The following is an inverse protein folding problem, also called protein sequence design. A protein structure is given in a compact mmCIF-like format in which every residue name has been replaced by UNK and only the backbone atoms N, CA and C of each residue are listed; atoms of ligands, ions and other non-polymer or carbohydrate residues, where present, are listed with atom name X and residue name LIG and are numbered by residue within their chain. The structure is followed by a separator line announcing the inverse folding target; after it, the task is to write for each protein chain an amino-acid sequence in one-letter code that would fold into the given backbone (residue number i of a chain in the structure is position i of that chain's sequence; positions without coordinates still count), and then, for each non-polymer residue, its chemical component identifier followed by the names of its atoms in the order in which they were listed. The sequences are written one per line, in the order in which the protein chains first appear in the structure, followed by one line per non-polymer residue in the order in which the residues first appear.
data_IF_111222621110
#
_entry.id   IF_111222621110
#
_cell.length_a   1.000
_cell.length_b   1.000
_cell.length_c   1.000
_cell.angle_alpha   90.00
_cell.angle_beta   90.00
_cell.angle_gamma   90.00
#
_symmetry.space_group_name_H-M   'P 1'
#
loop_
_entity.id
_entity.type
_entity.pdbx_description
1 polymer ?
#
# COMPACT_ATOMS: atom_id res chain seq x y z
N UNK A 1 29.03 11.46 8.47
CA UNK A 1 29.37 13.08 7.99
C UNK A 1 28.11 13.09 7.90
N UNK A 2 27.32 14.25 8.88
CA UNK A 2 26.05 14.66 8.38
C UNK A 2 26.42 15.76 7.15
N UNK A 3 25.79 15.85 5.87
CA UNK A 3 26.00 16.10 4.90
C UNK A 3 24.47 17.30 4.50
N UNK A 4 25.00 18.67 4.05
CA UNK A 4 24.04 19.59 3.96
C UNK A 4 22.70 19.10 2.69
N UNK A 5 21.52 19.04 3.33
CA UNK A 5 20.66 19.35 2.24
C UNK A 5 20.45 20.41 0.88
N UNK A 6 20.20 19.62 0.37
CA UNK A 6 20.37 20.66 -1.25
C UNK A 6 18.76 20.25 -2.20
N UNK A 7 18.11 21.09 -1.95
CA UNK A 7 16.93 21.33 -2.94
C UNK A 7 17.52 21.41 -4.43
N UNK A 8 16.74 20.57 -5.09
CA UNK A 8 16.80 20.52 -6.81
C UNK A 8 15.68 20.62 -7.65
N UNK A 9 15.18 21.62 -8.14
CA UNK A 9 13.93 21.88 -8.81
C UNK A 9 13.85 22.25 -10.48
N UNK A 10 13.30 21.14 -11.10
CA UNK A 10 13.03 21.15 -12.70
C UNK A 10 12.64 22.65 -13.14
N UNK A 11 13.35 22.71 -14.30
CA UNK A 11 12.95 24.00 -14.89
C UNK A 11 12.35 23.43 -16.19
N UNK A 12 10.54 24.04 -16.02
CA UNK A 12 9.69 23.29 -16.98
C UNK A 12 10.58 23.66 -18.73
N UNK A 13 10.20 22.79 -19.45
CA UNK A 13 10.77 22.81 -21.15
C UNK A 13 10.25 24.29 -21.32
N UNK A 14 9.14 25.09 -21.48
CA UNK A 14 8.99 26.28 -21.81
C UNK A 14 10.05 27.46 -21.57
N UNK A 15 10.42 27.02 -20.71
CA UNK A 15 11.45 28.12 -19.52
C UNK A 15 12.99 28.22 -20.18
N UNK A 16 13.57 26.98 -20.46
CA UNK A 16 14.52 26.17 -20.24
C UNK A 16 15.85 27.24 -21.49
N UNK A 17 15.25 27.60 -22.35
CA UNK A 17 16.50 28.80 -22.90
C UNK A 17 16.12 29.98 -22.74
N UNK A 18 15.21 30.29 -21.52
CA UNK A 18 15.23 31.65 -20.80
C UNK A 18 16.23 31.43 -19.65
N UNK A 19 16.21 30.56 -19.17
CA UNK A 19 16.93 30.13 -17.97
C UNK A 19 18.63 29.67 -18.20
N UNK A 20 18.54 29.27 -19.69
CA UNK A 20 20.16 28.59 -19.94
C UNK A 20 20.47 27.17 -19.13
N UNK A 21 19.74 26.70 -19.00
CA UNK A 21 19.44 25.81 -17.78
C UNK A 21 18.59 24.60 -17.28
N UNK A 22 18.73 23.29 -17.23
CA UNK A 22 17.17 22.45 -17.25
C UNK A 22 16.86 22.09 -15.57
N UNK A 23 18.01 22.67 -14.51
CA UNK A 23 17.33 22.30 -13.22
C UNK A 23 18.18 23.66 -12.36
N UNK A 24 17.69 23.70 -11.22
CA UNK A 24 18.45 24.75 -10.24
C UNK A 24 18.55 23.82 -9.22
N UNK A 25 19.80 23.86 -8.69
CA UNK A 25 20.29 23.29 -7.24
C UNK A 25 20.71 24.34 -6.04
N UNK A 26 20.04 24.40 -5.05
CA UNK A 26 20.21 25.16 -3.97
C UNK A 26 20.68 24.16 -2.57
N UNK A 27 21.38 24.68 -1.85
CA UNK A 27 21.68 24.37 -0.44
C UNK A 27 20.56 25.26 0.02
N UNK A 28 20.33 24.05 1.24
CA UNK A 28 18.89 24.69 2.53
C UNK A 28 20.19 24.88 3.70
N UNK A 29 21.88 24.81 3.45
CA UNK A 29 22.31 25.08 4.78
C UNK A 29 21.68 24.33 6.02
N UNK A 30 21.22 23.24 5.81
CA UNK A 30 21.25 22.78 7.58
C UNK A 30 20.96 21.18 7.04
N UNK A 31 21.59 20.42 7.99
CA UNK A 31 21.83 19.00 8.19
C UNK A 31 20.56 18.07 8.78
N UNK A 32 19.26 19.26 9.61
CA UNK A 32 18.30 18.59 9.75
C UNK A 32 17.02 18.38 8.73
N UNK A 33 16.61 17.00 8.78
CA UNK A 33 15.70 16.57 7.81
C UNK A 33 14.26 17.69 7.72
N UNK A 34 13.65 17.75 9.24
CA UNK A 34 12.21 18.43 9.39
C UNK A 34 12.68 20.01 8.58
N UNK A 35 13.95 20.36 9.29
CA UNK A 35 14.16 21.64 8.99
C UNK A 35 14.07 22.05 7.46
N UNK A 36 15.04 21.02 6.93
CA UNK A 36 15.08 21.11 5.42
C UNK A 36 13.83 20.56 4.59
N UNK A 37 12.54 19.93 4.91
CA UNK A 37 11.54 20.02 4.46
C UNK A 37 11.13 21.34 4.15
N UNK A 38 10.76 21.82 5.59
CA UNK A 38 10.16 23.02 5.66
C UNK A 38 11.06 24.12 4.41
N UNK A 39 12.08 24.45 5.01
CA UNK A 39 12.74 25.09 3.93
C UNK A 39 12.82 24.88 2.37
N UNK A 40 12.60 23.42 2.11
CA UNK A 40 12.72 22.85 0.32
C UNK A 40 11.54 23.27 0.46
N UNK A 41 10.21 23.19 1.01
CA UNK A 41 8.94 23.55 0.30
C UNK A 41 8.39 25.01 0.38
N UNK A 42 8.96 26.25 1.17
CA UNK A 42 8.97 27.28 0.55
C UNK A 42 9.39 27.71 -0.18
N UNK A 43 10.63 27.69 -0.87
CA UNK A 43 11.64 28.07 -1.77
C UNK A 43 11.15 27.24 -3.46
N UNK A 44 10.43 25.63 -3.33
CA UNK A 44 9.41 25.26 -4.51
C UNK A 44 8.06 26.35 -5.22
N UNK A 45 8.11 26.55 -3.49
CA UNK A 45 6.88 27.85 -4.18
C UNK A 45 7.35 29.21 -4.42
N UNK A 46 8.25 29.74 -4.06
CA UNK A 46 8.88 30.80 -4.43
C UNK A 46 9.47 30.25 -6.00
N UNK A 47 9.91 29.25 -5.90
CA UNK A 47 10.60 29.32 -7.55
C UNK A 47 9.43 29.17 -8.79
N UNK A 48 8.34 28.18 -8.13
CA UNK A 48 6.97 28.33 -8.87
C UNK A 48 6.50 29.63 -8.91
N UNK A 49 6.58 30.29 -8.57
CA UNK A 49 5.82 32.12 -8.44
C UNK A 49 6.72 32.37 -9.61
N UNK A 50 8.43 32.30 -9.50
CA UNK A 50 9.54 32.71 -10.62
C UNK A 50 9.02 31.97 -11.63
N UNK A 51 8.89 30.98 -12.33
CA UNK A 51 8.81 30.23 -13.46
C UNK A 51 7.31 31.20 -13.64
N UNK A 52 6.32 31.25 -13.07
CA UNK A 52 5.17 31.78 -13.55
C UNK A 52 5.34 33.40 -13.95
N UNK A 53 5.96 33.50 -13.41
CA UNK A 53 6.48 35.62 -13.76
C UNK A 53 7.01 35.51 -15.14
N UNK A 54 8.11 34.54 -15.22
CA UNK A 54 8.79 34.73 -16.22
C UNK A 54 8.16 34.06 -17.60
N UNK A 55 6.81 33.35 -17.30
CA UNK A 55 5.95 33.25 -18.63
C UNK A 55 4.94 34.54 -19.33
N UNK A 56 4.95 35.35 -18.53
CA UNK A 56 4.07 36.56 -18.80
C UNK A 56 4.79 37.88 -19.16
N UNK A 57 6.72 37.89 -18.58
CA UNK A 57 7.53 38.88 -19.04
C UNK A 57 8.36 38.77 -20.31
N UNK A 58 8.28 39.89 -20.82
CA UNK A 58 9.40 39.67 -22.12
C UNK A 58 10.90 39.24 -21.76
N UNK A 59 11.69 38.87 -22.72
CA UNK A 59 12.86 38.22 -22.39
C UNK A 59 13.68 39.43 -21.85
N UNK A 60 13.66 40.91 -22.15
CA UNK A 60 14.87 41.56 -21.49
C UNK A 60 14.01 41.97 -20.11
N UNK A 61 13.18 41.65 -19.72
CA UNK A 61 12.78 41.79 -18.10
C UNK A 61 13.52 40.42 -17.20
N UNK A 62 14.04 39.14 -17.34
CA UNK A 62 14.22 38.03 -16.84
C UNK A 62 15.24 38.28 -16.66
N UNK A 63 16.11 39.16 -17.47
CA UNK A 63 17.80 39.56 -16.90
C UNK A 63 18.06 40.60 -15.78
N UNK A 64 16.72 41.14 -15.40
CA UNK A 64 17.09 42.22 -14.74
C UNK A 64 16.33 41.47 -13.20
N UNK A 65 15.36 40.27 -13.56
CA UNK A 65 14.37 39.83 -12.62
C UNK A 65 16.32 38.89 -11.86
N UNK A 66 16.89 38.40 -12.52
CA UNK A 66 17.95 37.64 -12.18
C UNK A 66 19.18 38.50 -11.70
N UNK A 67 19.43 39.50 -11.91
CA UNK A 67 20.03 40.94 -11.12
C UNK A 67 19.32 40.97 -10.20
N UNK A 68 18.76 40.93 -9.67
CA UNK A 68 17.71 41.70 -8.13
C UNK A 68 17.72 40.53 -7.34
N UNK A 69 18.13 39.15 -7.72
CA UNK A 69 18.04 37.90 -7.15
C UNK A 69 19.88 37.87 -6.38
N UNK A 70 20.69 38.44 -7.12
CA UNK A 70 21.75 38.03 -6.85
C UNK A 70 22.27 39.00 -5.49
N UNK A 71 21.37 39.78 -5.08
CA UNK A 71 21.64 40.43 -3.41
C UNK A 71 20.89 39.78 -2.78
N UNK A 72 20.54 38.63 -2.50
CA UNK A 72 20.51 37.64 -1.64
C UNK A 72 20.93 36.99 -1.49
N UNK A 73 22.54 36.82 -0.78
CA UNK A 73 22.97 35.62 -0.09
C UNK A 73 23.43 34.18 -0.58
N UNK A 74 24.28 33.75 -1.58
CA UNK A 74 24.57 32.22 -1.74
C UNK A 74 24.00 31.90 -3.06
N UNK A 75 23.17 32.60 -3.85
CA UNK A 75 23.07 31.80 -4.84
C UNK A 75 24.21 32.03 -5.97
N UNK A 76 25.10 30.66 -6.24
CA UNK A 76 25.73 30.81 -7.16
C UNK A 76 25.08 30.83 -8.85
N UNK A 77 25.13 31.85 -9.33
CA UNK A 77 25.09 32.52 -10.38
C UNK A 77 25.88 32.10 -11.74
N UNK A 78 27.04 31.50 -11.48
CA UNK A 78 27.87 31.50 -12.87
C UNK A 78 27.37 31.00 -13.78
N UNK A 79 27.21 32.18 -14.75
CA UNK A 79 27.43 31.96 -16.33
C UNK A 79 28.76 30.60 -16.93
N UNK A 80 28.56 29.77 -17.09
CA UNK A 80 29.35 28.96 -17.75
C UNK A 80 29.06 29.86 -19.35
N UNK A 81 29.76 30.82 -19.60
CA UNK A 81 30.00 31.35 -21.09
C UNK A 81 31.65 30.88 -21.30
N UNK A 82 31.92 29.19 -21.89
CA UNK A 82 33.22 29.20 -22.16
C UNK A 82 33.07 30.03 -24.09
N UNK A 83 33.66 30.89 -23.57
CA UNK A 83 34.80 31.66 -24.42
C UNK A 83 36.28 31.62 -23.89
N UNK A 84 37.09 30.91 -24.54
CA UNK A 84 38.43 30.72 -24.25
C UNK A 84 38.99 31.60 -25.65
N UNK A 85 40.25 32.40 -25.03
CA UNK A 85 40.89 33.38 -26.13
C UNK A 85 41.81 32.68 -26.66
N UNK A 86 41.74 32.92 -28.23
CA UNK A 86 43.24 31.71 -28.67
C UNK A 86 44.10 32.94 -28.31
N UNK A 87 45.35 31.81 -27.52
CA UNK A 87 46.84 32.80 -27.31
C UNK A 87 47.58 31.72 -28.43
N UNK A 88 48.10 32.25 -29.54
CA UNK A 88 49.05 31.70 -30.34
C UNK A 88 50.17 31.29 -29.45
N UNK A 89 50.79 30.35 -29.42
CA UNK A 89 52.25 30.04 -29.20
C UNK A 89 52.86 29.04 -29.95
N UNK A 90 54.53 29.22 -30.64
CA UNK A 90 55.09 28.44 -31.86
C UNK A 90 55.28 27.02 -31.22
N UNK A 91 55.55 26.49 -32.73
CA UNK A 91 55.92 24.83 -32.66
C UNK A 91 57.38 24.83 -32.61
N UNK A 92 57.14 23.61 -31.38
CA UNK A 92 58.14 22.87 -31.59
C UNK A 92 58.32 21.26 -31.13
N UNK A 93 58.74 20.41 -32.69
CA UNK A 93 58.88 19.39 -32.71
C UNK A 93 59.55 18.16 -31.46
N UNK A 94 58.34 18.03 -31.17
CA UNK A 94 58.77 16.35 -30.45
C UNK A 94 58.28 15.40 -30.76
N UNK A 95 59.27 14.36 -31.24
CA UNK A 95 59.51 12.59 -31.87
C UNK A 95 58.01 11.85 -30.42
N UNK A 96 56.74 11.57 -31.35
CA UNK A 96 56.11 10.83 -30.34
C UNK A 96 56.31 9.52 -30.46
N UNK A 97 57.25 9.14 -29.76
CA UNK A 97 56.86 7.77 -29.34
C UNK A 97 55.60 7.42 -29.15
N UNK A 98 55.52 5.84 -30.26
CA UNK A 98 54.12 5.06 -29.62
C UNK A 98 54.28 4.42 -28.47
N UNK A 99 53.75 5.12 -27.73
CA UNK A 99 52.80 4.38 -26.09
C UNK A 99 51.72 3.22 -26.43
N UNK A 100 52.19 2.09 -26.62
CA UNK A 100 50.84 0.70 -26.36
C UNK A 100 49.61 1.83 -26.36
N UNK A 101 48.33 1.46 -27.06
CA UNK A 101 47.38 1.54 -26.74
C UNK A 101 46.16 1.27 -25.04
N UNK A 102 46.07 2.20 -23.95
CA UNK A 102 46.17 1.82 -22.98
C UNK A 102 44.85 0.48 -23.06
N UNK A 103 44.63 -0.45 -22.33
CA UNK A 103 43.86 -1.64 -22.29
C UNK A 103 42.90 -1.18 -22.23
N UNK A 104 41.82 -1.88 -23.45
CA UNK A 104 40.30 -2.07 -23.97
C UNK A 104 39.77 -1.97 -22.22
N UNK A 105 39.16 -0.98 -21.69
CA UNK A 105 38.20 -0.65 -20.87
C UNK A 105 37.55 -2.02 -21.10
N UNK A 106 37.72 -2.74 -19.73
CA UNK A 106 36.15 -3.77 -19.95
C UNK A 106 34.94 -3.59 -19.66
N UNK A 107 34.18 -3.14 -20.53
CA UNK A 107 32.73 -2.83 -21.10
C UNK A 107 32.23 -3.79 -19.73
N UNK A 108 31.27 -3.28 -18.33
CA UNK A 108 30.76 -3.92 -17.73
C UNK A 108 29.64 -4.29 -18.43
N UNK A 109 29.54 -5.15 -18.80
CA UNK A 109 28.06 -5.33 -18.99
C UNK A 109 26.55 -5.00 -18.24
N UNK A 110 26.02 -4.06 -18.81
CA UNK A 110 24.77 -3.76 -18.46
C UNK A 110 23.93 -4.81 -17.34
N UNK A 111 23.60 -4.55 -16.54
CA UNK A 111 23.00 -5.22 -15.82
C UNK A 111 21.51 -5.99 -16.35
N UNK A 112 20.75 -7.72 -16.11
CA UNK A 112 20.03 -7.92 -16.74
C UNK A 112 19.13 -7.48 -15.90
N UNK A 113 17.49 -8.00 -16.69
CA UNK A 113 16.22 -7.39 -15.74
C UNK A 113 16.17 -7.94 -13.81
N UNK A 114 16.82 -8.83 -14.20
CA UNK A 114 16.78 -9.81 -12.71
C UNK A 114 17.77 -9.35 -11.87
N UNK A 115 19.09 -9.33 -12.23
CA UNK A 115 20.38 -8.29 -11.45
C UNK A 115 19.53 -6.87 -11.34
N UNK A 116 19.01 -6.13 -12.31
CA UNK A 116 18.59 -4.93 -12.03
C UNK A 116 17.67 -5.05 -10.14
N UNK A 117 16.62 -5.93 -10.45
CA UNK A 117 15.88 -6.43 -9.52
C UNK A 117 16.47 -6.65 -8.47
N UNK A 118 17.52 -7.20 -8.05
CA UNK A 118 18.45 -7.64 -7.03
C UNK A 118 19.15 -6.35 -6.58
N UNK A 119 19.47 -5.70 -7.19
CA UNK A 119 19.90 -4.23 -7.05
C UNK A 119 18.93 -3.09 -6.03
N UNK A 120 17.72 -3.49 -7.04
CA UNK A 120 16.72 -3.03 -6.29
C UNK A 120 15.97 -3.09 -4.70
N UNK A 121 16.32 -4.12 -4.45
CA UNK A 121 16.12 -4.96 -3.21
C UNK A 121 17.18 -4.50 -2.22
N UNK A 122 17.96 -3.94 -2.11
CA UNK A 122 19.28 -3.44 -1.49
C UNK A 122 18.78 -1.89 -1.36
N UNK A 123 18.34 -1.60 -2.25
CA UNK A 123 18.63 0.14 -1.69
C UNK A 123 17.28 0.68 -0.43
N UNK A 124 15.76 -0.22 -0.31
CA UNK A 124 14.74 -0.21 0.83
C UNK A 124 14.59 -1.25 1.16
N UNK A 125 14.16 -1.39 2.40
CA UNK A 125 13.76 -2.65 3.03
C UNK A 125 12.27 -2.62 2.33
N UNK A 126 11.44 -3.75 1.69
CA UNK A 126 10.45 -3.56 1.48
C UNK A 126 9.57 -4.76 2.32
N UNK A 127 8.13 -5.00 2.22
CA UNK A 127 7.67 -6.26 2.39
C UNK A 127 8.08 -7.46 1.43
N UNK A 128 7.60 -8.65 2.02
CA UNK A 128 8.24 -9.53 1.40
C UNK A 128 6.52 -10.15 -0.17
N UNK A 129 5.84 -9.18 0.64
CA UNK A 129 4.70 -9.16 -0.49
C UNK A 129 5.17 -8.49 -1.54
N UNK A 130 5.45 -7.16 -1.55
CA UNK A 130 6.01 -6.69 -2.83
C UNK A 130 7.17 -6.61 -3.31
N UNK A 131 8.30 -7.39 -2.97
CA UNK A 131 9.48 -8.33 -3.28
C UNK A 131 9.14 -9.29 -4.07
N UNK A 132 7.81 -10.63 -3.77
CA UNK A 132 7.52 -11.96 -4.41
C UNK A 132 6.73 -11.11 -5.94
N UNK A 133 6.17 -9.99 -5.43
CA UNK A 133 4.93 -9.62 -6.58
C UNK A 133 6.07 -9.32 -7.65
N UNK A 134 7.22 -8.36 -7.51
CA UNK A 134 7.71 -7.98 -8.29
C UNK A 134 8.69 -9.01 -9.04
N UNK A 135 8.75 -9.75 -8.37
CA UNK A 135 9.95 -11.13 -8.58
C UNK A 135 8.93 -11.92 -9.40
N UNK A 136 7.91 -12.50 -9.18
CA UNK A 136 6.87 -12.76 -10.42
C UNK A 136 6.70 -12.01 -11.44
N UNK A 137 6.57 -10.79 -11.80
CA UNK A 137 6.55 -10.03 -12.65
C UNK A 137 7.77 -10.02 -13.63
N UNK A 138 8.87 -10.18 -12.74
CA UNK A 138 10.40 -10.50 -13.35
C UNK A 138 10.49 -11.55 -14.57
N UNK A 139 9.74 -12.79 -13.48
CA UNK A 139 9.70 -14.11 -14.15
C UNK A 139 9.19 -14.27 -15.22
N UNK A 140 7.87 -13.67 -15.47
CA UNK A 140 7.12 -13.49 -16.41
C UNK A 140 7.26 -12.81 -17.72
N UNK A 141 8.48 -11.64 -17.47
CA UNK A 141 8.76 -10.56 -18.24
C UNK A 141 10.18 -11.45 -19.29
N UNK A 142 10.49 -12.71 -18.35
CA UNK A 142 11.88 -13.44 -18.58
C UNK A 142 11.39 -14.23 -19.79
N UNK A 143 10.27 -15.11 -18.91
CA UNK A 143 9.52 -16.23 -20.00
C UNK A 143 8.86 -15.45 -21.30
N UNK A 144 8.88 -14.58 -21.41
CA UNK A 144 8.07 -13.67 -22.60
C UNK A 144 8.92 -13.25 -23.30
N UNK A 145 10.57 -12.68 -23.11
CA UNK A 145 11.20 -11.79 -23.79
C UNK A 145 12.08 -12.55 -23.81
N UNK A 146 13.12 -13.17 -22.61
CA UNK A 146 13.87 -14.05 -22.52
C UNK A 146 14.93 -13.15 -21.43
N UNK A 147 16.27 -13.48 -21.13
CA UNK A 147 17.05 -12.68 -20.19
C UNK A 147 17.63 -11.63 -20.82
N UNK A 148 17.19 -10.40 -20.79
CA UNK A 148 17.55 -9.31 -21.25
C UNK A 148 18.59 -8.26 -20.72
N UNK A 149 19.62 -7.59 -20.90
CA UNK A 149 20.44 -6.74 -20.50
C UNK A 149 19.25 -5.80 -20.75
N UNK A 150 19.19 -4.63 -19.68
CA UNK A 150 18.12 -3.09 -19.88
C UNK A 150 18.62 -2.03 -20.65
N UNK A 151 19.70 -2.33 -21.29
CA UNK A 151 19.58 -1.59 -22.63
C UNK A 151 18.78 -2.11 -23.79
N UNK A 152 18.29 -3.02 -24.33
CA UNK A 152 18.17 -3.64 -24.99
C UNK A 152 16.17 -3.99 -24.65
N UNK A 153 15.59 -3.05 -23.87
CA UNK A 153 14.42 -3.27 -23.68
C UNK A 153 13.83 -1.66 -24.11
N UNK A 154 13.04 -1.92 -25.56
CA UNK A 154 12.74 -0.99 -26.28
C UNK A 154 10.99 -1.13 -26.16
N UNK A 155 10.40 -0.43 -26.76
CA UNK A 155 9.02 -0.24 -27.21
C UNK A 155 8.41 -1.26 -27.90
N UNK A 156 9.39 -1.99 -28.73
CA UNK A 156 8.47 -2.90 -28.99
C UNK A 156 8.42 -3.89 -28.51
N UNK A 157 9.42 -4.61 -27.27
CA UNK A 157 9.47 -5.41 -26.33
C UNK A 157 8.46 -5.13 -25.59
N UNK A 158 8.36 -3.75 -25.20
CA UNK A 158 6.91 -3.25 -23.90
C UNK A 158 5.78 -4.03 -24.83
N UNK A 159 5.24 -3.67 -25.90
CA UNK A 159 4.23 -3.89 -26.95
C UNK A 159 3.99 -5.83 -27.03
N UNK A 160 5.35 -6.20 -27.09
CA UNK A 160 5.81 -7.68 -26.95
C UNK A 160 4.86 -8.54 -25.37
N UNK A 161 5.91 -7.70 -24.56
CA UNK A 161 5.57 -8.23 -22.86
C UNK A 161 4.01 -8.16 -23.18
N UNK A 162 3.09 -6.49 -23.17
CA UNK A 162 1.98 -6.06 -23.22
C UNK A 162 1.03 -7.64 -23.66
N UNK A 163 1.19 -7.93 -25.09
CA UNK A 163 1.03 -8.67 -26.05
C UNK A 163 0.47 -10.46 -25.35
N UNK A 164 1.57 -10.82 -24.84
CA UNK A 164 2.14 -11.67 -24.01
C UNK A 164 0.90 -12.06 -22.91
N UNK A 165 1.12 -10.77 -21.68
CA UNK A 165 0.63 -10.85 -20.97
C UNK A 165 -1.13 -10.86 -21.23
N UNK A 166 -1.74 -10.33 -22.04
CA UNK A 166 -3.32 -10.59 -22.68
C UNK A 166 -3.54 -12.08 -22.71
N UNK A 167 -2.38 -12.79 -23.19
CA UNK A 167 -2.87 -13.95 -23.58
C UNK A 167 -2.55 -14.63 -22.90
N UNK A 168 -2.14 -14.62 -21.28
CA UNK A 168 -2.26 -15.33 -20.29
C UNK A 168 -3.22 -15.58 -19.18
N UNK A 169 -3.47 -16.73 -18.52
CA UNK A 169 -5.17 -16.82 -18.23
C UNK A 169 -4.88 -16.31 -16.37
N UNK A 170 -4.83 -15.11 -16.51
CA UNK A 170 -4.86 -13.81 -15.64
C UNK A 170 -5.46 -12.77 -15.87
N UNK A 171 -5.92 -12.01 -14.73
CA UNK A 171 -6.51 -10.89 -15.06
C UNK A 171 -6.27 -9.92 -15.28
N UNK A 172 -6.96 -8.79 -16.24
CA UNK A 172 -6.04 -7.44 -16.61
C UNK A 172 -5.75 -6.68 -15.55
N UNK A 173 -5.62 -6.77 -14.15
CA UNK A 173 -5.72 -5.95 -13.19
C UNK A 173 -3.96 -6.68 -13.02
N UNK A 174 -4.11 -8.23 -12.73
CA UNK A 174 -2.87 -8.71 -12.97
C UNK A 174 -1.86 -8.55 -13.63
N UNK A 175 -2.00 -8.70 -15.24
CA UNK A 175 -1.27 -8.15 -16.05
C UNK A 175 -1.11 -6.75 -15.90
N UNK A 176 -2.00 -5.93 -15.76
CA UNK A 176 -0.71 -4.45 -15.44
C UNK A 176 -0.34 -4.32 -14.58
N UNK A 177 -0.63 -4.89 -13.27
CA UNK A 177 0.46 -5.25 -11.90
C UNK A 177 1.56 -5.37 -12.22
N UNK A 178 1.60 -6.41 -13.49
CA UNK A 178 3.15 -6.80 -14.06
C UNK A 178 4.03 -6.15 -14.82
N UNK A 179 3.42 -5.72 -15.49
CA UNK A 179 3.62 -4.72 -15.97
C UNK A 179 4.19 -3.26 -15.39
N UNK A 180 3.60 -2.66 -14.51
CA UNK A 180 3.78 -1.62 -13.56
C UNK A 180 5.24 -2.06 -12.66
N UNK A 181 5.38 -3.40 -12.34
CA UNK A 181 6.51 -3.74 -11.40
C UNK A 181 7.73 -3.51 -13.10
N UNK A 182 7.49 -3.95 -13.77
CA UNK A 182 8.86 -3.40 -14.99
C UNK A 182 8.91 -2.16 -14.95
N UNK A 183 8.27 -1.60 -15.51
CA UNK A 183 8.26 -0.41 -15.55
C UNK A 183 8.82 0.29 -14.24
N UNK A 184 8.73 0.14 -13.31
CA UNK A 184 9.30 0.39 -12.02
C UNK A 184 11.28 0.22 -11.45
N UNK A 185 11.27 -0.74 -12.07
CA UNK A 185 12.81 -1.66 -12.08
C UNK A 185 13.16 -0.92 -13.38
N UNK A 186 12.61 -0.42 -14.74
CA UNK A 186 13.42 0.56 -15.69
C UNK A 186 13.32 1.85 -15.09
N UNK A 187 12.45 2.64 -14.76
CA UNK A 187 12.56 3.97 -13.92
C UNK A 187 13.78 3.62 -13.25
N UNK A 188 14.23 2.55 -12.01
CA UNK A 188 15.19 2.64 -11.55
C UNK A 188 16.41 2.92 -12.16
N UNK A 189 16.56 2.01 -13.22
CA UNK A 189 17.33 1.91 -14.40
C UNK A 189 18.04 3.49 -14.63
N UNK A 190 17.30 4.23 -15.24
CA UNK A 190 17.06 5.71 -16.13
C UNK A 190 16.99 6.46 -14.92
N UNK A 191 15.98 6.74 -13.52
CA UNK A 191 16.64 8.23 -12.65
C UNK A 191 17.68 7.35 -11.65
N UNK A 192 17.56 6.37 -11.05
CA UNK A 192 18.62 6.17 -9.90
C UNK A 192 19.64 5.99 -10.47
N UNK A 193 19.80 5.04 -11.34
CA UNK A 193 21.70 4.29 -12.19
C UNK A 193 21.66 4.92 -13.33
N UNK A 194 20.77 5.86 -13.59
CA UNK A 194 21.56 6.34 -15.10
C UNK A 194 22.56 5.25 -15.94
N UNK A 195 22.07 4.56 -16.01
CA UNK A 195 22.53 3.14 -16.70
C UNK A 195 21.92 2.99 -18.33
N UNK A 196 20.80 3.79 -18.42
CA UNK A 196 19.92 4.04 -19.74
C UNK A 196 19.28 5.21 -20.10
N UNK A 197 19.09 6.05 -21.04
CA UNK A 197 19.32 7.54 -21.40
C UNK A 197 17.25 7.93 -21.06
N UNK A 198 16.70 6.93 -21.33
CA UNK A 198 15.23 7.21 -21.19
C UNK A 198 14.49 5.87 -20.25
N UNK A 199 13.59 5.94 -19.94
CA UNK A 199 12.24 5.13 -19.65
C UNK A 199 11.75 4.49 -20.43
N UNK A 200 12.22 3.57 -21.80
CA UNK A 200 11.48 2.89 -22.91
C UNK A 200 10.18 2.78 -22.30
N UNK A 201 9.46 2.03 -21.54
CA UNK A 201 8.20 1.76 -21.60
C UNK A 201 7.00 2.83 -20.88
N UNK A 202 7.82 3.73 -21.19
CA UNK A 202 6.62 4.90 -20.27
C UNK A 202 5.10 5.11 -21.55
N UNK A 203 4.62 5.65 -20.92
CA UNK A 203 3.36 5.33 -20.88
C UNK A 203 2.73 4.29 -22.12
N UNK A 204 2.90 3.31 -21.59
CA UNK A 204 2.78 1.85 -21.77
C UNK A 204 1.96 1.20 -20.79
N UNK A 205 0.31 0.97 -20.89
CA UNK A 205 -0.64 0.81 -20.45
C UNK A 205 -1.19 -0.63 -20.59
N UNK A 206 -2.01 -1.06 -19.45
CA UNK A 206 -2.82 -1.90 -20.04
C UNK A 206 -4.63 -1.59 -19.42
N UNK A 207 -5.50 -2.07 -20.24
CA UNK A 207 -6.75 -1.12 -19.88
C UNK A 207 -6.96 -2.25 -19.29
N UNK A 208 -7.64 -1.42 -18.04
CA UNK A 208 -8.60 -2.45 -17.42
C UNK A 208 -10.17 -2.88 -17.72
N UNK A 209 -10.28 -4.50 -17.84
CA UNK A 209 -11.92 -5.22 -18.25
C UNK A 209 -12.87 -3.91 -17.74
N UNK A 210 -13.57 -4.12 -17.31
CA UNK A 210 -15.09 -3.91 -15.98
C UNK A 210 -15.27 -5.21 -15.27
N UNK A 211 -14.20 -4.80 -14.19
CA UNK A 211 -14.47 -5.75 -13.18
C UNK A 211 -15.67 -5.78 -12.45
N UNK A 212 -16.54 -7.01 -11.62
CA UNK A 212 -17.39 -6.85 -10.47
C UNK A 212 -16.71 -5.87 -9.59
N UNK A 213 -16.86 -5.05 -9.36
CA UNK A 213 -16.31 -4.08 -8.05
C UNK A 213 -17.06 -4.42 -6.56
N UNK A 214 -16.36 -4.45 -5.84
CA UNK A 214 -16.66 -5.02 -4.33
C UNK A 214 -18.04 -4.27 -4.32
N UNK A 215 -18.89 -5.09 -3.78
CA UNK A 215 -20.46 -4.23 -3.02
C UNK A 215 -20.17 -4.59 -1.24
N UNK A 216 -21.42 -3.62 -0.59
CA UNK A 216 -21.43 -4.16 0.13
C UNK A 216 -22.14 -5.26 0.59
N UNK A 217 -22.62 -5.83 1.72
CA UNK A 217 -23.32 -7.34 2.00
C UNK A 217 -24.24 -6.89 1.79
N UNK A 218 -25.49 -7.59 1.17
CA UNK A 218 -27.09 -7.50 1.25
C UNK A 218 -27.47 -7.89 2.63
N UNK A 219 -28.59 -7.51 3.19
CA UNK A 219 -29.29 -8.28 4.39
C UNK A 219 -29.47 -9.48 3.97
N UNK A 220 -30.04 -10.46 3.28
CA UNK A 220 -30.16 -11.95 3.05
C UNK A 220 -29.20 -12.12 3.09
N UNK A 221 -27.74 -12.04 2.53
CA UNK A 221 -26.87 -12.77 2.60
C UNK A 221 -26.03 -12.39 4.44
N UNK A 222 -26.25 -11.48 4.89
CA UNK A 222 -26.08 -11.25 6.64
C UNK A 222 -27.07 -12.12 7.18
N UNK A 223 -27.84 -12.32 7.00
CA UNK A 223 -29.04 -13.14 7.55
C UNK A 223 -28.57 -14.82 7.15
N UNK A 224 -28.01 -15.52 6.00
CA UNK A 224 -27.47 -16.40 5.91
C UNK A 224 -26.58 -16.68 6.65
N UNK A 225 -25.34 -15.76 6.65
CA UNK A 225 -24.35 -15.96 7.38
C UNK A 225 -24.41 -16.08 9.37
N UNK A 226 -25.54 -15.19 9.17
CA UNK A 226 -25.43 -14.93 10.70
C UNK A 226 -26.36 -15.45 11.81
N UNK A 227 -27.13 -16.36 10.71
CA UNK A 227 -27.87 -17.49 11.27
C UNK A 227 -27.06 -18.95 11.37
N UNK A 228 -25.71 -19.00 11.00
CA UNK A 228 -25.41 -20.11 11.11
C UNK A 228 -25.05 -20.55 12.76
N UNK A 229 -25.40 -21.94 12.10
CA UNK A 229 -24.75 -22.56 14.09
C UNK A 229 -23.52 -21.82 15.37
N UNK A 230 -22.55 -21.45 13.98
CA UNK A 230 -21.39 -20.85 14.45
C UNK A 230 -21.89 -19.50 15.56
N UNK A 231 -23.01 -19.00 14.84
CA UNK A 231 -23.30 -17.88 15.62
C UNK A 231 -24.59 -17.86 16.50
N UNK A 232 -25.33 -18.61 15.87
CA UNK A 232 -26.75 -19.59 17.11
C UNK A 232 -26.44 -19.91 18.24
N UNK A 233 -25.57 -21.07 18.32
CA UNK A 233 -25.20 -21.83 18.62
C UNK A 233 -23.45 -21.80 19.65
N UNK A 234 -22.80 -20.84 19.48
CA UNK A 234 -21.37 -20.99 19.49
C UNK A 234 -20.79 -22.39 18.79
N UNK A 235 -20.70 -22.59 18.00
CA UNK A 235 -20.63 -23.72 17.36
C UNK A 235 -19.36 -23.90 16.26
N UNK A 236 -18.17 -23.26 17.30
CA UNK A 236 -16.88 -22.92 16.79
C UNK A 236 -16.30 -23.63 16.49
N UNK A 237 -15.21 -23.84 15.20
CA UNK A 237 -14.68 -24.75 14.07
C UNK A 237 -13.02 -25.27 15.02
N UNK A 238 -12.88 -26.15 15.33
CA UNK A 238 -11.85 -26.26 16.02
C UNK A 238 -10.71 -26.70 14.44
N UNK A 239 -9.45 -25.84 15.12
CA UNK A 239 -8.37 -25.64 13.88
C UNK A 239 -7.84 -24.08 13.99
N UNK A 240 -6.26 -24.44 14.04
CA UNK A 240 -5.61 -22.95 13.85
C UNK A 240 -5.81 -21.81 12.68
N UNK A 241 -6.22 -22.25 11.59
CA UNK A 241 -7.24 -21.62 10.61
C UNK A 241 -8.01 -21.17 11.26
N UNK A 242 -9.25 -21.22 11.35
CA UNK A 242 -10.50 -20.41 12.00
C UNK A 242 -10.02 -20.10 13.40
N UNK A 243 -9.44 -20.38 13.94
CA UNK A 243 -8.86 -19.91 15.53
C UNK A 243 -10.28 -20.09 16.83
N UNK A 244 -10.70 -21.00 16.10
CA UNK A 244 -11.77 -21.70 17.16
C UNK A 244 -12.81 -20.51 17.20
N UNK A 245 -12.43 -19.69 18.76
CA UNK A 245 -13.66 -17.82 19.07
C UNK A 245 -13.52 -17.54 18.07
N UNK A 246 -12.13 -16.83 17.28
CA UNK A 246 -12.14 -15.94 16.55
C UNK A 246 -12.56 -16.15 15.01
N UNK A 247 -13.38 -17.17 14.87
CA UNK A 247 -14.50 -17.89 13.88
C UNK A 247 -15.44 -17.26 14.32
N UNK A 248 -15.76 -16.59 15.50
CA UNK A 248 -16.97 -16.12 16.10
C UNK A 248 -16.96 -14.50 16.01
N UNK A 249 -15.95 -14.22 16.73
CA UNK A 249 -15.80 -12.89 17.20
C UNK A 249 -15.41 -11.98 15.96
N UNK A 250 -14.47 -12.15 14.96
CA UNK A 250 -13.60 -11.76 14.00
C UNK A 250 -14.80 -10.78 13.25
N UNK A 251 -15.40 -11.79 12.54
CA UNK A 251 -16.86 -11.69 11.46
C UNK A 251 -17.57 -10.52 12.48
N UNK A 252 -17.97 -10.22 13.61
CA UNK A 252 -18.81 -9.87 14.35
C UNK A 252 -18.07 -8.29 14.97
N UNK A 253 -17.31 -8.39 15.00
CA UNK A 253 -15.95 -7.06 14.99
C UNK A 253 -15.96 -6.53 14.05
N UNK A 254 -15.73 -7.00 12.76
CA UNK A 254 -16.31 -6.60 11.57
C UNK A 254 -17.11 -5.83 10.88
N UNK A 255 -18.45 -6.41 11.33
CA UNK A 255 -19.48 -5.98 10.94
C UNK A 255 -20.07 -4.60 11.80
N UNK A 256 -19.23 -4.33 13.23
CA UNK A 256 -19.30 -3.73 13.86
C UNK A 256 -18.63 -2.34 13.55
N UNK A 257 -17.40 -2.95 13.17
CA UNK A 257 -16.33 -1.33 12.91
C UNK A 257 -15.64 -1.49 11.65
N UNK A 258 -16.10 -2.49 10.60
CA UNK A 258 -15.34 -1.98 9.71
C UNK A 258 -13.96 -2.44 9.22
N UNK A 259 -13.05 -2.46 10.66
CA UNK A 259 -11.59 -3.31 10.87
C UNK A 259 -11.30 -3.94 10.18
N UNK A 260 -10.19 -3.52 9.51
CA UNK A 260 -9.32 -4.75 8.71
C UNK A 260 -9.25 -5.95 9.04
N UNK A 261 -9.36 -7.11 8.44
CA UNK A 261 -9.05 -8.62 9.01
C UNK A 261 -8.02 -8.95 9.51
N UNK A 262 -6.77 -8.41 8.77
CA UNK A 262 -5.20 -8.24 9.33
C UNK A 262 -5.19 -7.70 10.65
N UNK A 263 -6.25 -6.48 11.03
CA UNK A 263 -6.09 -5.52 12.46
C UNK A 263 -6.44 -6.47 13.41
N UNK A 264 -8.18 -6.97 12.87
CA UNK A 264 -8.32 -8.04 14.19
C UNK A 264 -7.72 -9.11 14.49
N UNK A 265 -6.88 -10.01 13.25
CA UNK A 265 -6.57 -11.52 13.57
C UNK A 265 -5.17 -11.10 14.82
N UNK A 266 -4.57 -10.04 14.56
CA UNK A 266 -3.40 -9.40 15.34
C UNK A 266 -3.38 -9.12 16.69
N UNK A 267 -4.86 -8.81 17.29
CA UNK A 267 -5.62 -8.35 18.48
C UNK A 267 -4.77 -9.03 19.58
N UNK A 268 -4.41 -8.00 20.46
CA UNK A 268 -4.10 -8.53 21.91
C UNK A 268 -5.01 -8.32 22.68
N UNK A 269 -5.31 -8.85 24.29
CA UNK A 269 -6.21 -8.95 24.99
C UNK A 269 -5.69 -7.76 25.63
N UNK A 270 -4.73 -6.71 25.78
CA UNK A 270 -4.53 -5.42 25.77
C UNK A 270 -5.14 -4.53 25.25
N UNK A 271 -5.18 -5.08 23.90
CA UNK A 271 -5.72 -3.74 22.81
C UNK A 271 -7.67 -3.85 23.06
N UNK A 272 -7.77 -4.13 24.17
CA UNK A 272 -8.90 -3.71 24.45
C UNK A 272 -8.99 -3.18 25.88
N UNK A 273 -9.43 -1.85 26.19
CA UNK A 273 -9.32 -1.38 27.51
C UNK A 273 -10.49 -0.79 27.53
N UNK A 274 -10.88 -0.12 28.62
CA UNK A 274 -11.87 0.92 29.32
C UNK A 274 -11.45 2.11 29.64
N UNK A 275 -12.17 3.34 28.40
CA UNK A 275 -11.58 4.76 29.29
C UNK A 275 -12.49 5.79 29.77
N UNK A 276 -12.49 6.17 30.59
CA UNK A 276 -14.14 7.15 30.76
C UNK A 276 -15.14 6.74 31.11
N UNK A 277 -14.81 5.20 31.54
CA UNK A 277 -16.12 4.37 31.28
C UNK A 277 -16.46 3.82 29.85
N UNK A 278 -15.81 4.07 29.04
CA UNK A 278 -16.18 3.37 27.29
C UNK A 278 -15.23 2.66 26.80
N UNK A 279 -15.75 1.02 26.56
CA UNK A 279 -15.08 -0.13 26.06
C UNK A 279 -14.41 0.75 24.75
N UNK A 280 -12.86 0.42 24.57
CA UNK A 280 -12.26 0.91 23.14
C UNK A 280 -11.39 -0.31 22.78
N UNK A 281 -11.59 -0.53 21.39
CA UNK A 281 -10.66 -1.41 20.72
C UNK A 281 -9.52 -0.36 20.28
N UNK A 282 -8.30 -1.06 20.44
CA UNK A 282 -7.24 -0.36 19.57
C UNK A 282 -6.91 -0.99 18.55
N UNK A 283 -6.88 -0.35 17.74
CA UNK A 283 -6.05 -0.82 16.57
C UNK A 283 -4.22 -0.11 16.01
N UNK A 284 -3.61 -1.05 16.71
CA UNK A 284 -1.78 -0.90 17.47
C UNK A 284 -1.16 -1.64 16.79
N UNK A 285 0.21 -1.22 16.71
CA UNK A 285 1.76 -1.70 16.09
C UNK A 285 2.48 -1.41 17.54
N UNK A 286 2.25 -1.51 18.51
CA UNK A 286 2.77 -1.09 19.49
C UNK A 286 2.80 -2.74 20.26
N UNK A 287 2.59 -3.62 19.95
CA UNK A 287 2.61 -5.00 21.09
C UNK A 287 3.57 -5.96 19.82
N UNK A 288 4.18 -6.74 20.51
CA UNK A 288 5.31 -7.46 19.61
C UNK A 288 4.59 -8.28 18.41
N UNK A 289 4.74 -8.26 17.27
CA UNK A 289 4.56 -9.01 16.26
C UNK A 289 3.44 -8.51 16.01
N UNK A 290 3.14 -7.46 15.87
CA UNK A 290 1.90 -6.75 15.61
C UNK A 290 2.15 -5.71 13.93
N UNK A 291 1.61 -5.43 13.60
CA UNK A 291 2.25 -4.55 12.30
C UNK A 291 1.02 -3.77 11.49
N UNK A 292 0.79 -2.11 11.01
CA UNK A 292 0.21 -1.71 10.77
C UNK A 292 0.41 -1.42 8.98
N UNK A 293 -0.24 -1.21 8.02
CA UNK A 293 -0.21 -1.33 6.71
C UNK A 293 0.07 0.84 6.61
N UNK A 294 -0.32 1.73 7.07
CA UNK A 294 0.27 2.87 7.42
C UNK A 294 -0.12 3.32 8.96
N UNK A 295 0.96 4.39 8.93
CA UNK A 295 1.10 5.33 10.31
C UNK A 295 -1.08 5.63 10.51
N UNK A 296 -1.58 5.93 9.31
CA UNK A 296 -2.83 6.19 9.85
C UNK A 296 -4.12 5.58 10.18
N UNK A 297 -3.23 3.72 10.43
CA UNK A 297 -4.36 2.83 10.09
C UNK A 297 -4.69 2.73 12.32
N UNK A 298 -3.40 3.49 12.72
CA UNK A 298 -3.42 3.17 14.36
C UNK A 298 -4.68 4.40 15.14
N UNK A 299 -5.63 3.54 15.62
CA UNK A 299 -6.98 4.50 16.12
C UNK A 299 -6.98 3.54 17.56
N UNK A 300 -7.95 4.32 17.89
CA UNK A 300 -9.24 3.52 19.54
C UNK A 300 -10.26 3.94 18.02
N UNK A 301 -11.33 2.25 18.65
CA UNK A 301 -12.14 3.12 17.84
C UNK A 301 -13.15 2.37 19.62
N UNK A 302 -14.64 3.12 19.74
CA UNK A 302 -15.91 2.54 20.41
C UNK A 302 -16.23 1.12 20.61
N UNK A 303 -16.34 0.23 21.28
CA UNK A 303 -16.96 -1.02 21.22
C UNK A 303 -18.24 -0.80 21.27
N UNK A 304 -19.11 -1.28 19.64
CA UNK A 304 -20.57 -0.82 19.76
C UNK A 304 -21.64 -1.87 20.92
N UNK A 305 -22.08 -1.24 21.55
CA UNK A 305 -23.82 -1.93 21.94
C UNK A 305 -23.77 -3.23 22.50
N UNK A 306 -24.19 -3.71 20.87
CA UNK A 306 -24.11 -5.25 20.57
C UNK A 306 -23.19 -6.17 20.69
N UNK A 307 -21.75 -5.59 20.23
CA UNK A 307 -21.19 -6.54 20.79
C UNK A 307 -20.63 -6.71 22.30
N UNK A 308 -21.18 -5.77 23.15
CA UNK A 308 -20.72 -5.49 24.43
C UNK A 308 -22.33 -6.58 25.23
N UNK A 309 -23.52 -6.52 24.04
CA UNK A 309 -24.62 -7.56 24.80
C UNK A 309 -24.41 -9.16 24.63
N UNK A 310 -23.36 -9.12 23.29
CA UNK A 310 -23.14 -10.30 22.58
C UNK A 310 -22.15 -11.46 23.80
N UNK A 311 -21.98 -10.15 24.63
CA UNK A 311 -20.62 -10.80 25.53
C UNK A 311 -19.27 -10.42 25.27
N UNK A 312 -18.82 -9.71 24.37
CA UNK A 312 -17.26 -9.43 23.74
C UNK A 312 -16.48 -9.09 25.05
N UNK A 313 -16.79 -8.29 26.22
CA UNK A 313 -16.21 -8.41 27.12
C UNK A 313 -15.68 -9.31 28.33
N UNK A 314 -16.60 -9.79 28.53
CA UNK A 314 -16.24 -11.01 29.26
C UNK A 314 -15.67 -12.13 28.11
N UNK A 315 -15.62 -12.38 27.34
CA UNK A 315 -14.55 -12.96 26.24
C UNK A 315 -13.44 -12.56 26.76
N UNK A 316 -12.99 -11.05 26.59
CA UNK A 316 -11.83 -10.46 26.98
C UNK A 316 -11.48 -10.54 28.42
N UNK A 317 -12.20 -10.82 29.20
CA UNK A 317 -12.06 -10.79 30.66
C UNK A 317 -11.58 -12.26 31.17
N UNK A 318 -12.60 -13.27 30.33
CA UNK A 318 -11.73 -14.52 30.45
C UNK A 318 -10.22 -15.17 29.90
N UNK A 319 -10.35 -14.57 28.50
CA UNK A 319 -8.97 -14.57 27.91
C UNK A 319 -7.81 -13.77 28.21
N UNK A 320 -8.02 -12.69 29.41
CA UNK A 320 -6.80 -12.22 30.09
C UNK A 320 -6.74 -12.96 31.59
N UNK A 321 -7.85 -13.63 32.61
CA UNK A 321 -7.49 -14.72 33.25
C UNK A 321 -6.90 -15.86 33.24
N UNK A 322 -7.21 -16.41 32.11
CA UNK A 322 -6.37 -17.41 31.53
C UNK A 322 -4.76 -17.10 31.42
N UNK A 323 -4.22 -15.94 31.04
CA UNK A 323 -2.72 -15.27 30.99
C UNK A 323 -2.56 -15.10 29.66
N UNK A 324 -3.30 -15.48 28.84
CA UNK A 324 -2.96 -15.19 27.62
C UNK A 324 -3.21 -13.72 26.75
N UNK A 325 -1.71 -13.79 26.27
CA UNK A 325 -1.41 -12.26 25.62
C UNK A 325 -2.09 -12.07 24.36
N UNK A 326 -2.61 -12.88 23.53
CA UNK A 326 -3.50 -12.74 22.10
C UNK A 326 -4.96 -13.14 22.43
N UNK A 327 -5.44 -12.09 22.14
CA UNK A 327 -6.99 -12.22 22.01
C UNK A 327 -7.17 -13.41 21.11
N UNK A 328 -6.86 -14.04 20.28
CA UNK A 328 -7.13 -15.08 19.56
C UNK A 328 -6.18 -15.98 19.72
N UNK A 329 -6.07 -16.85 21.02
CA UNK A 329 -5.10 -17.78 21.58
C UNK A 329 -5.01 -19.25 19.87
N UNK A 330 -5.74 -19.51 20.15
CA UNK A 330 -6.05 -20.81 18.99
C UNK A 330 -5.83 -20.54 17.17
N UNK A 331 -5.98 -18.82 17.23
CA UNK A 331 -5.29 -18.83 16.14
C UNK A 331 -4.11 -18.21 15.57
N UNK A 332 -3.72 -19.17 14.42
CA UNK A 332 -2.34 -19.34 13.58
C UNK A 332 -2.21 -17.69 13.19
N UNK A 333 -1.14 -17.21 13.41
CA UNK A 333 -1.00 -15.36 12.95
C UNK A 333 -0.08 -15.10 12.42
N UNK A 334 0.01 -15.45 10.88
CA UNK A 334 1.51 -15.26 9.68
C UNK A 334 2.03 -13.52 9.97
N UNK A 335 3.25 -13.65 10.54
CA UNK A 335 4.05 -12.79 10.62
C UNK A 335 3.87 -11.72 9.88
N UNK A 336 3.86 -11.87 8.66
CA UNK A 336 3.86 -11.21 7.30
C UNK A 336 2.44 -10.57 6.72
N UNK A 337 1.62 -11.47 7.02
CA UNK A 337 0.16 -11.09 7.10
C UNK A 337 -0.88 -11.76 7.86
N UNK A 338 -0.91 -10.84 9.00
CA UNK A 338 -1.67 -11.77 9.89
C UNK A 338 -3.17 -11.99 10.11
N UNK A 339 -3.77 -11.62 8.99
CA UNK A 339 -5.21 -11.88 8.63
C UNK A 339 -5.56 -13.01 7.64
N UNK A 340 -4.41 -13.53 7.21
CA UNK A 340 -4.44 -14.79 5.94
C UNK A 340 -5.06 -15.66 6.23
N UNK A 341 -4.68 -16.45 7.56
CA UNK A 341 -5.60 -17.90 7.61
C UNK A 341 -6.82 -17.10 7.79
N UNK A 342 -7.45 -16.67 8.69
CA UNK A 342 -9.10 -16.48 9.06
C UNK A 342 -9.81 -15.81 7.79
N UNK A 343 -8.74 -14.95 7.02
CA UNK A 343 -9.29 -14.71 5.42
C UNK A 343 -9.69 -16.08 5.00
N UNK A 344 -8.53 -17.01 4.88
CA UNK A 344 -9.01 -18.10 3.97
C UNK A 344 -10.00 -18.50 4.27
N UNK A 345 -10.33 -19.11 5.66
CA UNK A 345 -11.28 -19.83 6.45
C UNK A 345 -12.51 -18.92 6.24
N UNK A 346 -12.72 -17.93 6.54
CA UNK A 346 -13.66 -16.93 5.99
C UNK A 346 -14.63 -17.17 4.74
N UNK A 347 -13.46 -16.92 3.74
CA UNK A 347 -13.84 -17.49 2.25
C UNK A 347 -14.09 -18.56 2.14
N UNK A 348 -13.58 -19.85 2.90
CA UNK A 348 -14.16 -21.22 2.75
C UNK A 348 -15.29 -21.83 3.47
N UNK A 349 -15.68 -20.76 4.44
CA UNK A 349 -16.76 -20.73 5.09
C UNK A 349 -18.11 -20.37 5.08
N UNK A 350 -17.56 -19.08 3.73
CA UNK A 350 -19.20 -18.43 3.16
C UNK A 350 -19.57 -19.84 2.37
N UNK A 351 -18.29 -19.79 1.22
CA UNK A 351 -18.56 -20.57 0.26
C UNK A 351 -19.30 -22.15 0.80
N UNK A 352 -18.86 -22.81 1.57
CA UNK A 352 -19.45 -23.99 2.45
C UNK A 352 -21.41 -23.80 2.82
N UNK A 353 -21.50 -22.81 3.00
CA UNK A 353 -23.08 -21.65 3.22
C UNK A 353 -23.63 -21.27 2.02
N UNK A 354 -23.13 -21.43 1.26
CA UNK A 354 -23.69 -21.59 -0.23
C UNK A 354 -23.72 -19.68 -0.79
N UNK A 355 -22.64 -18.88 -0.15
CA UNK A 355 -22.69 -18.15 -0.80
C UNK A 355 -21.06 -17.89 -1.33
N UNK A 356 -21.40 -18.26 -2.73
CA UNK A 356 -20.45 -18.92 -3.70
C UNK A 356 -19.71 -17.62 -4.45
N UNK A 357 -20.45 -16.22 -4.83
CA UNK A 357 -19.77 -15.15 -5.21
C UNK A 357 -18.42 -14.72 -4.81
N UNK A 358 -17.65 -14.29 -5.71
CA UNK A 358 -16.55 -13.68 -5.33
C UNK A 358 -16.38 -12.45 -4.44
N UNK A 359 -17.91 -11.78 -4.28
CA UNK A 359 -17.78 -10.61 -3.19
C UNK A 359 -19.56 -11.24 -3.21
N UNK A 360 -19.75 -10.51 -1.82
CA UNK A 360 -18.92 -9.84 -0.18
C UNK A 360 -18.12 -10.70 -0.10
N UNK A 361 -16.66 -10.29 0.25
CA UNK A 361 -16.00 -11.07 0.85
C UNK A 361 -15.84 -10.29 2.20
N UNK A 362 -15.02 -10.59 3.69
CA UNK A 362 -14.78 -9.94 4.75
C UNK A 362 -14.44 -8.26 4.32
N UNK A 363 -14.12 -7.90 3.48
CA UNK A 363 -13.76 -6.56 3.17
C UNK A 363 -14.55 -5.92 3.44
N UNK A 364 -15.92 -6.22 2.74
CA UNK A 364 -17.06 -5.67 2.07
C UNK A 364 -17.56 -5.61 3.17
N UNK A 365 -17.21 -5.66 4.67
CA UNK A 365 -18.01 -5.43 6.08
C UNK A 365 -17.49 -3.93 5.63
N UNK A 366 -16.68 -3.60 5.52
CA UNK A 366 -15.97 -2.45 6.06
C UNK A 366 -16.66 -1.20 4.59
N UNK A 367 -16.99 -1.61 3.64
CA UNK A 367 -17.98 -1.13 2.75
C UNK A 367 -19.27 -0.61 3.70
N UNK A 368 -19.85 -1.59 3.81
CA UNK A 368 -21.05 -1.77 4.69
C UNK A 368 -21.49 -1.01 5.47
N UNK A 369 -20.41 -1.32 6.53
CA UNK A 369 -20.05 0.46 8.13
C UNK A 369 -19.54 1.64 7.34
N UNK A 370 -19.01 1.87 6.11
CA UNK A 370 -18.96 3.09 5.82
C UNK A 370 -20.64 3.14 4.93
N UNK A 371 -21.04 2.49 4.02
CA UNK A 371 -22.14 2.68 3.77
C UNK A 371 -23.77 3.08 5.08
N UNK A 372 -23.77 2.54 5.46
CA UNK A 372 -24.05 2.71 7.33
C UNK A 372 -24.16 4.06 7.89
N UNK A 373 -22.74 4.38 8.12
CA UNK A 373 -22.25 5.86 8.14
C UNK A 373 -23.15 6.87 7.89
N UNK A 374 -22.59 6.75 6.23
CA UNK A 374 -22.95 7.72 5.51
C UNK A 374 -24.87 7.84 5.32
N UNK A 375 -25.38 6.45 5.20
CA UNK A 375 -26.56 7.45 5.35
C UNK A 375 -27.70 7.70 6.65
N UNK A 376 -26.18 7.12 7.61
CA UNK A 376 -26.59 7.77 9.02
C UNK A 376 -25.98 9.42 9.08
N UNK A 377 -25.31 10.30 8.09
CA UNK A 377 -25.43 11.30 7.94
C UNK A 377 -23.88 11.70 8.58
N UNK A 378 -23.31 10.53 9.61
CA UNK A 378 -21.98 10.76 9.94
C UNK A 378 -20.70 11.77 9.07
N UNK A 379 -20.28 12.91 9.29
CA UNK A 379 -19.25 13.44 8.66
C UNK A 379 -18.29 12.57 8.13
N UNK A 380 -17.15 12.51 6.74
CA UNK A 380 -16.88 11.63 6.46
C UNK A 380 -15.12 11.47 7.05
N UNK A 381 -15.05 12.70 7.81
CA UNK A 381 -14.04 12.75 8.68
C UNK A 381 -13.82 11.45 10.22
N UNK A 382 -15.34 11.80 10.20
CA UNK A 382 -15.47 11.20 11.37
C UNK A 382 -15.40 9.25 11.00
N UNK A 383 -16.03 8.63 9.54
CA UNK A 383 -16.33 7.52 9.07
C UNK A 383 -14.52 7.04 8.74
N UNK A 384 -13.81 8.09 8.08
CA UNK A 384 -12.15 7.79 8.19
C UNK A 384 -11.23 7.62 9.71
N UNK A 385 -11.98 8.25 11.01
CA UNK A 385 -11.05 7.60 12.33
C UNK A 385 -11.25 6.88 12.72
N UNK A 386 -12.89 6.14 12.24
CA UNK A 386 -13.20 4.60 12.81
C UNK A 386 -12.56 3.56 11.56
N UNK A 387 -12.68 3.99 10.48
CA UNK A 387 -11.77 2.61 9.73
C UNK A 387 -10.84 2.75 9.09
N UNK A 388 -10.07 4.19 9.59
CA UNK A 388 -8.50 3.92 9.23
C UNK A 388 -8.43 4.29 7.94
N UNK A 389 -8.91 5.28 7.22
CA UNK A 389 -8.95 5.85 6.05
C UNK A 389 -7.74 7.23 6.36
N UNK A 390 -7.04 7.22 4.86
CA UNK A 390 -6.12 8.92 5.21
C UNK A 390 -6.93 9.34 5.01
N UNK A 391 -7.45 10.91 5.57
CA UNK A 391 -8.24 11.64 5.15
C UNK A 391 -7.25 12.50 4.46
N UNK A 392 -7.96 13.01 2.82
CA UNK A 392 -7.20 13.36 2.24
C UNK A 392 -7.43 14.97 2.19
N UNK A 393 -6.82 15.81 2.91
CA UNK A 393 -6.86 17.60 3.51
C UNK A 393 -5.12 18.14 3.62
N UNK A 394 -5.52 19.12 3.35
CA UNK A 394 -4.48 20.13 3.97
C UNK A 394 -3.92 20.24 5.12
N UNK A 395 -2.95 20.34 5.87
CA UNK A 395 -1.67 20.29 7.11
C UNK A 395 -3.00 21.01 7.86
N UNK A 396 -3.45 22.05 7.52
CA UNK A 396 -3.76 22.66 8.44
C UNK A 396 -5.79 21.95 9.12
N UNK A 397 -6.62 21.35 7.92
CA UNK A 397 -7.69 20.56 8.00
C UNK A 397 -7.09 19.21 8.98
N UNK A 398 -5.79 18.84 9.01
CA UNK A 398 -6.03 17.70 10.01
C UNK A 398 -5.12 18.50 11.52
N UNK A 399 -4.77 19.32 11.35
CA UNK A 399 -4.36 19.80 13.21
C UNK A 399 -5.93 20.00 13.95
N UNK A 400 -6.58 21.37 12.96
CA UNK A 400 -7.05 22.04 14.52
C UNK A 400 -8.60 21.26 14.14
N UNK A 401 -8.79 20.03 13.45
CA UNK A 401 -10.56 19.30 14.10
C UNK A 401 -10.14 18.02 15.07
N UNK A 402 -9.88 18.02 16.03
CA UNK A 402 -10.18 16.65 16.49
C UNK A 402 -11.42 16.14 16.28
N UNK A 403 -11.61 15.11 16.40
CA UNK A 403 -12.65 14.57 16.42
C UNK A 403 -12.94 13.92 18.10
N UNK A 404 -14.02 14.48 18.19
CA UNK A 404 -14.57 14.17 19.82
C UNK A 404 -15.15 12.65 19.83
N UNK A 405 -15.03 12.28 21.36
CA UNK A 405 -14.88 11.02 21.71
C UNK A 405 -16.50 11.03 21.46
N UNK A 406 -17.51 11.63 21.67
CA UNK A 406 -19.07 11.51 21.91
C UNK A 406 -19.14 11.23 20.16
N UNK A 407 -18.80 12.06 19.16
CA UNK A 407 -18.84 12.00 17.49
C UNK A 407 -18.47 10.55 17.12
N UNK A 408 -17.14 10.34 17.62
CA UNK A 408 -17.11 8.35 17.59
C UNK A 408 -18.02 7.56 18.12
N UNK A 409 -18.55 7.53 19.03
CA UNK A 409 -19.44 6.88 19.87
C UNK A 409 -21.00 6.63 18.99
N UNK A 410 -21.36 8.08 18.71
CA UNK A 410 -22.41 8.15 17.71
C UNK A 410 -22.17 7.43 16.40
N UNK A 411 -21.18 7.88 15.71
CA UNK A 411 -20.67 6.86 14.50
C UNK A 411 -21.20 5.76 14.58
N UNK A 412 -20.53 5.03 15.75
CA UNK A 412 -20.43 3.76 15.87
C UNK A 412 -22.20 3.03 16.10
N UNK A 413 -22.65 3.57 17.40
CA UNK A 413 -23.52 3.41 17.42
C UNK A 413 -24.80 3.10 16.54
N UNK A 414 -24.84 4.45 15.70
CA UNK A 414 -25.38 4.42 13.80
C UNK A 414 -25.17 3.28 12.46
N UNK A 415 -24.67 2.65 13.93
CA UNK A 415 -24.16 1.09 12.59
C UNK A 415 -25.53 -0.14 12.91
N UNK A 416 -26.48 -0.15 12.76
CA UNK A 416 -27.40 -0.64 12.97
C UNK A 416 -27.86 -1.95 12.26
N UNK A 417 -28.51 -3.52 12.34
CA UNK A 417 -28.51 -4.81 11.39
C UNK A 417 -29.88 -5.08 12.22
N UNK A 418 -30.57 -4.20 12.46
CA UNK A 418 -32.36 -4.78 12.72
C UNK A 418 -32.75 -6.14 12.38
N UNK A 419 -32.32 -6.41 11.48
CA UNK A 419 -33.10 -7.99 10.37
C UNK A 419 -32.49 -8.90 11.21
N UNK A 420 -31.09 -8.80 11.61
CA UNK A 420 -30.10 -9.25 12.48
C UNK A 420 -30.55 -9.39 14.06
N UNK A 421 -31.02 -10.79 14.23
CA UNK A 421 -31.48 -10.99 15.92
C UNK A 421 -30.66 -12.18 16.16
N UNK A 422 -29.08 -11.70 16.66
CA UNK A 422 -28.50 -12.29 16.98
C UNK A 422 -28.26 -12.81 18.61
N UNK A 423 -28.38 -13.91 18.54
CA UNK A 423 -28.38 -14.47 20.71
C UNK A 423 -27.48 -14.33 21.29
N UNK A 424 -27.30 -13.84 22.58
CA UNK A 424 -25.99 -14.12 23.33
C UNK A 424 -25.33 -15.34 24.02
N UNK A 425 -24.60 -15.81 22.88
CA UNK A 425 -24.42 -17.36 23.14
C UNK A 425 -23.00 -17.75 23.57
N UNK A 426 -22.34 -16.98 23.93
CA UNK A 426 -20.85 -16.63 24.65
C UNK A 426 -21.34 -17.11 25.98
N UNK A 427 -20.40 -18.33 26.09
CA UNK A 427 -20.56 -18.53 27.55
C UNK A 427 -18.37 -18.71 28.44
N UNK A 428 -18.33 -19.47 27.63
CA UNK A 428 -16.51 -19.50 27.96
C UNK A 428 -15.52 -19.92 26.75
N UNK A 429 -14.27 -19.19 26.70
CA UNK A 429 -13.21 -19.59 25.59
C UNK A 429 -13.17 -20.72 25.53
N UNK A 430 -13.03 -21.26 24.03
CA UNK A 430 -12.37 -22.80 23.53
C UNK A 430 -11.39 -22.94 23.15
N UNK A 431 -10.45 -23.23 24.24
CA UNK A 431 -8.93 -23.02 24.87
C UNK A 431 -8.72 -24.43 24.55
N UNK A 432 -9.27 -25.61 23.98
CA UNK A 432 -8.94 -26.95 23.80
C UNK A 432 -7.97 -26.82 22.16
N UNK A 433 -6.57 -27.33 22.38
CA UNK A 433 -5.96 -28.09 21.04
C UNK A 433 -6.77 -28.80 20.41
N UNK A 434 -7.39 -29.03 19.05
CA UNK A 434 -7.92 -30.11 18.68
C UNK A 434 -6.50 -31.47 18.79
N UNK A 435 -7.24 -32.43 19.01
CA UNK A 435 -6.34 -33.34 19.37
C UNK A 435 -6.22 -34.12 18.05
N UNK A 436 -4.67 -34.28 17.61
CA UNK A 436 -4.56 -34.40 15.93
C UNK A 436 -5.32 -35.89 15.43
N UNK A 437 -6.94 -34.92 15.12
CA UNK A 437 -7.58 -36.19 14.52
C UNK A 437 -7.94 -35.01 13.60
N UNK A 438 -7.89 -35.19 11.73
CA UNK A 438 -8.32 -33.94 10.54
C UNK A 438 -9.27 -34.25 10.58
N UNK A 439 -10.13 -32.84 10.42
CA UNK A 439 -11.36 -33.07 9.92
C UNK A 439 -11.30 -33.23 8.47
N UNK A 440 -11.79 -34.75 8.56
CA UNK A 440 -11.75 -35.63 6.79
C UNK A 440 -13.15 -34.33 6.08
N UNK A 441 -12.64 -33.49 5.54
CA UNK A 441 -13.82 -32.64 4.89
C UNK A 441 -15.02 -33.88 4.55
N UNK A 442 -16.47 -33.03 4.13
CA UNK A 442 -17.41 -33.70 3.83
C UNK A 442 -17.22 -34.53 2.68
N UNK A 443 -17.60 -35.40 2.29
CA UNK A 443 -17.28 -36.52 1.19
C UNK A 443 -17.89 -35.74 0.09
N UNK A 444 -17.06 -35.70 -1.06
CA UNK A 444 -17.92 -34.59 -2.34
C UNK A 444 -19.01 -35.88 -2.65
N UNK A 445 -20.33 -34.88 -2.44
CA UNK A 445 -20.98 -36.27 -2.80
C UNK A 445 -20.89 -36.75 -4.18
N UNK A 446 -21.42 -37.82 -4.68
CA UNK A 446 -20.86 -38.56 -5.59
C UNK A 446 -21.73 -37.98 -7.22
N UNK A 447 -20.50 -37.85 -8.55
CA UNK A 447 -20.76 -37.55 -8.99
C UNK A 447 -21.61 -37.90 -10.16
N UNK A 448 -22.74 -37.78 -9.84
CA UNK A 448 -24.21 -37.96 -11.06
C UNK A 448 -23.82 -37.72 -12.09
N UNK A 449 -23.15 -39.03 -12.84
CA UNK A 449 -22.26 -38.83 -13.97
C UNK A 449 -23.29 -39.32 -15.48
N UNK A 450 -24.20 -38.31 -15.91
CA UNK A 450 -25.49 -38.07 -17.26
C UNK A 450 -24.62 -38.80 -18.12
N UNK A 451 -24.50 -40.29 -18.14
CA UNK A 451 -24.57 -41.39 -19.41
C UNK A 451 -26.23 -41.87 -18.94
N UNK A 452 -26.23 -41.73 -19.98
CA UNK A 452 -27.87 -42.07 -21.07
C UNK A 452 -28.57 -41.02 -20.64
N UNK A 453 -28.65 -40.58 -22.51
CA UNK A 453 -29.58 -39.70 -23.44
C UNK A 453 -28.52 -40.33 -24.75
N UNK A 454 -28.37 -41.36 -25.54
CA UNK A 454 -29.16 -41.83 -27.07
C UNK A 454 -29.58 -42.84 -26.89
N UNK A 455 -30.36 -42.92 -27.78
CA UNK A 455 -31.39 -43.99 -27.79
C UNK A 455 -32.82 -43.65 -28.40
#
# INVERSE_FOLDING_TARGET
RGGVYQLRTTIPTDLRDRFGRSCIRQSLRTSDRQQAELLGSAERTRLLALFNAARKAPTQAIQDLSAHHRVIEGIDFSLGTNQQPLLQTPAKSLQRQAKAPPPRAQHKSLPTLRQLYERWLQIKKRTKGCENSCLVAVQACEQALGPLTVDKFTRAYGDTFRSWLLKQPISSRTARMYLVWIKTLLRYAYRELEIIPKQPWEGLEIELEKQQTRRPWKDEELQKLFTQPLFTAYATPVGQKSGSDAAYWIPLIGLYTGARIGELAQLRATDISVEDGVPLLHITDAGEGQRLKSAASKRSIPIHSELIRLGLLDYVKAIQAEGHTRLWPMLKVDAERPGLQISNWFGEYRRSIGLTEKYPDFHCFRHLVRTKMSRAKIPEKVQDSITGHETQGSIGTKVYQSISFEERIEAIESITYPQLNLPRVFTAPKLEKAKRGGWRGAKKAPNISNKNLRG
#
